data_IF_042373569757
#
_entry.id   IF_042373569757
#
_cell.length_a   1.000
_cell.length_b   1.000
_cell.length_c   1.000
_cell.angle_alpha   90.00
_cell.angle_beta   90.00
_cell.angle_gamma   90.00
#
_symmetry.space_group_name_H-M   'P 1'
#
loop_
_entity.id
_entity.type
_entity.pdbx_description
1 polymer ?
#
# COMPACT_ATOMS: atom_id res chain seq x y z
N UNK A 1 20.45 -7.27 0.18
CA UNK A 1 19.91 -6.19 0.05
C UNK A 1 18.41 -6.39 0.03
N UNK A 2 17.95 -5.53 0.74
CA UNK A 2 16.46 -5.78 1.10
C UNK A 2 15.80 -4.73 -0.38
N UNK A 3 14.42 -5.69 -1.16
CA UNK A 3 13.78 -5.57 -2.68
C UNK A 3 12.82 -5.62 -1.97
N UNK A 4 11.62 -4.15 -2.63
CA UNK A 4 10.11 -4.77 -2.28
C UNK A 4 9.44 -4.72 -3.57
N UNK A 5 8.96 -5.47 -4.28
CA UNK A 5 8.41 -6.52 -4.97
C UNK A 5 6.96 -6.11 -4.77
N UNK A 6 6.06 -5.42 -6.21
CA UNK A 6 5.15 -4.62 -5.97
C UNK A 6 4.58 -5.80 -7.29
N UNK A 7 3.32 -7.08 -6.61
CA UNK A 7 2.19 -7.48 -7.52
C UNK A 7 1.04 -6.66 -7.74
N UNK A 8 0.10 -7.01 -8.61
CA UNK A 8 -1.56 -6.66 -8.37
C UNK A 8 -2.33 -7.89 -7.93
N UNK A 9 -2.95 -7.59 -7.05
CA UNK A 9 -4.04 -8.74 -6.95
C UNK A 9 -5.09 -9.06 -7.44
N UNK A 10 -5.87 -9.62 -7.77
CA UNK A 10 -7.70 -9.94 -8.54
C UNK A 10 -8.45 -11.13 -7.50
N UNK A 11 -8.70 -11.13 -6.90
CA UNK A 11 -9.49 -11.19 -5.25
C UNK A 11 -10.43 -11.31 -6.39
N UNK A 12 -11.60 -12.53 -5.83
CA UNK A 12 -12.68 -12.76 -5.95
C UNK A 12 -13.88 -12.00 -5.59
N UNK A 13 -15.13 -12.21 -5.33
CA UNK A 13 -16.29 -11.18 -4.23
C UNK A 13 -16.02 -11.68 -2.92
N UNK A 14 -15.48 -12.87 -2.07
CA UNK A 14 -15.83 -13.31 -1.10
C UNK A 14 -14.24 -12.36 -0.60
N UNK A 15 -13.04 -13.12 -1.30
CA UNK A 15 -11.93 -12.60 -1.01
C UNK A 15 -11.62 -11.15 -0.63
N UNK A 16 -12.46 -10.66 -1.72
CA UNK A 16 -12.39 -8.80 -1.35
C UNK A 16 -13.02 -8.57 -0.41
N UNK A 17 -14.42 -8.77 0.31
CA UNK A 17 -14.75 -9.07 1.69
C UNK A 17 -14.53 -9.44 2.52
N UNK A 18 -13.45 -10.58 2.46
CA UNK A 18 -12.44 -11.13 3.45
C UNK A 18 -11.21 -10.01 3.60
N UNK A 19 -10.66 -9.23 2.51
CA UNK A 19 -9.94 -8.47 2.85
C UNK A 19 -10.15 -6.91 2.90
N UNK A 20 -11.60 -6.22 2.98
CA UNK A 20 -12.52 -5.77 3.24
C UNK A 20 -12.52 -5.27 5.03
N UNK A 21 -12.83 -6.69 5.57
CA UNK A 21 -12.91 -7.08 6.57
C UNK A 21 -11.73 -6.74 7.28
N UNK A 22 -10.35 -7.44 6.99
CA UNK A 22 -9.13 -7.37 7.46
C UNK A 22 -8.69 -5.94 7.64
N UNK A 23 -8.85 -4.94 6.90
CA UNK A 23 -8.33 -3.62 6.87
C UNK A 23 -9.19 -3.01 7.59
N UNK A 24 -10.43 -3.03 7.86
CA UNK A 24 -11.12 -2.76 8.89
C UNK A 24 -10.52 -2.93 10.52
N UNK A 25 -10.42 -4.35 10.38
CA UNK A 25 -9.73 -4.82 11.56
C UNK A 25 -8.89 -4.18 12.06
N UNK A 26 -7.48 -3.92 11.09
CA UNK A 26 -6.02 -3.48 11.14
C UNK A 26 -6.19 -1.98 11.40
N UNK A 27 -7.22 -1.19 10.75
CA UNK A 27 -7.36 0.00 11.45
C UNK A 27 -7.74 -0.09 12.40
N UNK A 28 -9.26 -0.54 13.10
CA UNK A 28 -9.30 -0.28 14.21
C UNK A 28 -8.74 -0.76 15.39
N UNK A 29 -7.59 -1.85 15.50
CA UNK A 29 -6.64 -1.81 16.14
C UNK A 29 -5.81 -0.64 16.36
N UNK A 30 -5.39 -0.46 15.36
CA UNK A 30 -4.73 0.83 15.43
C UNK A 30 -4.94 2.27 15.85
N UNK A 31 -6.37 2.41 15.93
CA UNK A 31 -7.18 2.92 16.28
C UNK A 31 -7.26 3.34 17.65
N UNK A 32 -7.34 2.15 18.32
CA UNK A 32 -7.68 1.98 20.05
C UNK A 32 -6.52 1.65 20.65
N UNK A 33 -5.45 1.29 19.91
CA UNK A 33 -3.64 1.39 20.74
C UNK A 33 -3.60 2.80 20.93
N UNK A 34 -3.82 3.43 19.37
CA UNK A 34 -3.47 5.68 19.23
C UNK A 34 -4.37 6.17 20.48
N UNK A 35 -5.54 5.58 20.69
CA UNK A 35 -6.40 6.27 21.58
C UNK A 35 -6.08 5.61 22.97
N UNK A 36 -5.61 4.88 23.41
CA UNK A 36 -5.22 4.12 24.35
C UNK A 36 -3.75 5.38 24.76
N UNK A 37 -2.87 5.05 23.71
CA UNK A 37 -1.68 5.68 24.50
C UNK A 37 -1.69 6.84 24.46
N UNK A 38 -3.06 8.01 23.42
CA UNK A 38 -3.23 9.06 23.77
C UNK A 38 -3.37 9.29 25.36
N UNK A 39 -4.64 8.57 25.60
CA UNK A 39 -5.38 8.80 26.98
C UNK A 39 -4.12 8.70 28.16
N UNK A 40 -3.68 7.52 27.93
CA UNK A 40 -2.47 6.90 28.89
C UNK A 40 -1.24 8.31 29.60
N UNK A 41 -1.24 8.96 28.67
CA UNK A 41 0.25 9.92 28.32
C UNK A 41 -0.54 11.36 29.07
N UNK A 42 -1.99 11.46 28.69
CA UNK A 42 -2.72 12.43 29.16
C UNK A 42 -2.77 12.34 30.67
N UNK A 43 -3.27 11.51 30.98
CA UNK A 43 -3.75 10.87 32.53
C UNK A 43 -2.24 10.44 34.01
N UNK A 44 -1.74 10.39 32.76
CA UNK A 44 -0.69 9.53 33.63
C UNK A 44 1.32 9.81 33.23
N UNK A 45 1.48 10.68 32.78
CA UNK A 45 2.23 11.01 31.72
C UNK A 45 2.97 9.77 31.26
N UNK A 46 2.65 8.47 31.35
CA UNK A 46 3.47 7.37 31.16
C UNK A 46 3.18 7.07 29.86
N UNK A 47 4.17 6.12 28.71
CA UNK A 47 4.25 6.01 27.43
C UNK A 47 4.05 4.59 27.08
N UNK A 48 2.47 4.14 26.78
CA UNK A 48 2.61 2.46 26.24
C UNK A 48 3.58 2.13 25.28
N UNK A 49 3.82 1.09 25.61
CA UNK A 49 4.51 -0.08 25.07
C UNK A 49 4.22 -1.01 23.86
N UNK A 50 5.25 -1.82 23.35
CA UNK A 50 4.62 -2.79 22.49
C UNK A 50 4.40 -3.57 23.23
N UNK A 51 4.51 -4.27 24.24
CA UNK A 51 4.09 -4.70 25.38
C UNK A 51 2.88 -4.86 26.31
N UNK A 52 2.53 -3.53 26.26
CA UNK A 52 1.26 -2.96 27.06
C UNK A 52 0.13 -3.20 26.36
N UNK A 53 0.42 -2.64 25.06
CA UNK A 53 -0.52 -2.49 24.12
C UNK A 53 -0.90 -3.78 22.98
N UNK A 54 0.15 -4.90 23.26
CA UNK A 54 -0.13 -6.14 22.89
C UNK A 54 -1.10 -6.77 24.02
N UNK A 55 -0.94 -6.50 25.08
CA UNK A 55 -1.74 -7.34 26.40
C UNK A 55 -3.04 -6.67 26.11
N UNK A 56 -2.95 -5.22 25.84
CA UNK A 56 -4.76 -4.78 25.73
C UNK A 56 -5.09 -5.04 24.41
N UNK A 57 -4.63 -5.17 23.50
CA UNK A 57 -5.26 -6.20 22.08
C UNK A 57 -5.45 -7.65 22.60
N UNK A 58 -4.56 -8.26 22.72
CA UNK A 58 -4.77 -9.87 23.06
C UNK A 58 -5.95 -10.19 24.71
N UNK A 59 -6.08 -9.26 25.35
CA UNK A 59 -6.96 -9.03 27.14
C UNK A 59 -7.71 -8.51 26.89
N UNK A 60 -8.09 -7.65 26.12
CA UNK A 60 -9.26 -6.67 26.34
C UNK A 60 -9.46 -6.80 24.70
N UNK A 61 -9.71 -6.31 23.85
CA UNK A 61 -10.00 -6.49 22.69
C UNK A 61 -10.27 -7.27 21.97
N UNK A 62 -9.79 -8.75 22.27
CA UNK A 62 -10.11 -9.95 21.33
C UNK A 62 -11.23 -10.63 22.11
N UNK A 63 -10.94 -10.34 23.63
CA UNK A 63 -11.66 -11.03 24.54
C UNK A 63 -13.09 -10.25 25.03
N UNK A 64 -13.26 -9.36 23.95
CA UNK A 64 -14.66 -8.35 23.78
C UNK A 64 -15.42 -8.83 23.69
N UNK A 65 -16.83 -9.25 23.88
CA UNK A 65 -17.52 -9.68 23.03
C UNK A 65 -18.30 -8.94 21.77
N UNK A 66 -18.33 -7.53 22.65
CA UNK A 66 -18.39 -6.80 21.44
C UNK A 66 -18.07 -6.38 20.31
N UNK A 67 -16.62 -6.96 19.94
CA UNK A 67 -16.21 -7.07 19.56
C UNK A 67 -15.43 -8.91 18.68
N UNK A 68 -16.05 -9.78 19.06
CA UNK A 68 -15.69 -11.17 18.42
C UNK A 68 -15.25 -10.90 17.14
N UNK A 69 -15.85 -10.25 15.76
CA UNK A 69 -15.49 -10.08 14.29
C UNK A 69 -13.91 -9.96 14.26
N UNK A 70 -13.07 -9.40 15.30
CA UNK A 70 -11.57 -9.40 15.79
C UNK A 70 -10.84 -10.95 15.32
N UNK A 71 -11.59 -11.45 16.22
CA UNK A 71 -11.72 -13.12 16.61
C UNK A 71 -11.16 -14.00 15.43
N UNK A 72 -12.38 -13.41 13.93
CA UNK A 72 -12.13 -14.16 12.81
C UNK A 72 -10.58 -13.94 12.18
N UNK A 73 -9.97 -12.26 12.21
CA UNK A 73 -8.80 -12.19 11.71
C UNK A 73 -7.71 -13.25 12.44
N UNK A 74 -6.43 -12.97 11.87
CA UNK A 74 -5.40 -13.80 11.73
C UNK A 74 -4.42 -12.54 13.47
N UNK A 75 -4.19 -13.10 14.41
CA UNK A 75 -3.90 -12.28 15.54
C UNK A 75 -2.40 -11.51 14.97
N UNK A 76 -1.39 -12.56 14.16
CA UNK A 76 0.07 -11.63 14.02
C UNK A 76 -0.31 -10.51 12.66
N UNK A 77 -1.89 -10.41 11.69
CA UNK A 77 -1.97 -9.17 11.24
C UNK A 77 -2.55 -7.95 11.97
N UNK A 78 -2.68 -8.51 13.27
CA UNK A 78 -3.40 -7.38 14.40
C UNK A 78 -2.42 -6.62 15.27
N UNK A 79 -1.39 -7.43 15.25
CA UNK A 79 -0.49 -7.42 16.19
C UNK A 79 0.62 -6.13 15.51
N UNK A 80 0.51 -6.39 14.06
CA UNK A 80 1.06 -5.62 13.21
C UNK A 80 0.72 -4.45 13.21
N UNK A 81 -0.80 -4.32 13.47
CA UNK A 81 -1.28 -2.53 13.42
C UNK A 81 -0.76 -2.19 14.91
N UNK A 82 -0.56 -2.80 15.91
CA UNK A 82 0.25 -2.11 16.72
C UNK A 82 1.90 -1.05 16.39
N UNK A 83 2.36 -2.18 15.61
CA UNK A 83 4.20 -1.58 15.53
C UNK A 83 4.04 -0.43 14.96
N UNK A 84 2.76 -0.69 13.67
CA UNK A 84 2.63 0.64 12.62
C UNK A 84 2.66 1.78 13.66
N UNK A 85 1.53 1.69 14.09
CA UNK A 85 0.98 3.08 15.13
C UNK A 85 2.35 3.42 16.33
N UNK A 86 3.09 2.18 16.49
CA UNK A 86 4.35 2.68 17.04
C UNK A 86 5.34 3.47 16.58
N UNK A 87 5.60 2.92 15.24
CA UNK A 87 6.57 3.63 13.86
C UNK A 87 6.49 4.50 13.71
N UNK A 88 4.80 5.17 13.59
CA UNK A 88 4.46 6.49 13.55
C UNK A 88 4.65 7.09 14.58
N UNK A 89 4.75 7.03 15.85
CA UNK A 89 5.31 7.73 17.07
C UNK A 89 7.02 7.87 16.60
N UNK A 90 7.19 7.10 16.91
CA UNK A 90 8.91 6.81 15.97
C UNK A 90 9.20 7.67 15.21
N UNK A 91 8.59 7.76 14.00
CA UNK A 91 8.98 8.72 12.72
C UNK A 91 8.55 10.34 13.23
N UNK A 92 7.56 10.39 14.67
CA UNK A 92 7.23 11.32 14.59
C UNK A 92 8.42 12.63 15.46
N UNK A 93 9.22 11.72 16.63
CA UNK A 93 9.94 12.04 17.98
C UNK A 93 11.48 12.15 16.61
N UNK A 94 11.86 11.54 15.29
CA UNK A 94 12.81 10.84 15.38
C UNK A 94 13.05 11.59 13.78
N UNK A 95 12.21 11.63 13.30
CA UNK A 95 12.14 12.12 11.87
C UNK A 95 11.37 13.73 11.64
N UNK A 96 10.81 14.12 12.62
CA UNK A 96 10.27 15.47 12.58
C UNK A 96 8.58 15.31 11.54
N UNK A 97 8.33 13.78 11.34
CA UNK A 97 7.13 13.26 10.56
C UNK A 97 5.81 14.19 11.52
N UNK A 98 5.20 14.32 10.66
CA UNK A 98 3.39 14.67 11.69
C UNK A 98 2.77 13.79 12.62
N UNK A 99 2.41 14.20 13.69
CA UNK A 99 1.93 13.48 14.93
C UNK A 99 1.08 12.40 13.87
N UNK A 100 0.94 11.27 14.95
CA UNK A 100 0.30 10.16 14.43
C UNK A 100 -1.68 10.39 14.71
N UNK A 101 -2.15 10.39 13.08
CA UNK A 101 -3.36 10.57 13.28
C UNK A 101 -4.44 9.14 13.18
N UNK A 102 -5.42 9.34 14.15
CA UNK A 102 -6.68 8.07 13.43
C UNK A 102 -7.06 7.90 12.12
N UNK A 103 -6.64 6.79 11.87
CA UNK A 103 -7.16 5.92 10.16
C UNK A 103 -8.37 5.98 10.14
N UNK A 104 -8.68 6.57 8.84
CA UNK A 104 -10.11 6.60 8.14
C UNK A 104 -10.44 5.44 7.06
N UNK A 105 -11.76 5.06 7.27
CA UNK A 105 -12.65 4.13 5.96
C UNK A 105 -12.13 5.08 4.65
N UNK A 106 -12.19 6.47 5.00
CA UNK A 106 -12.08 6.83 3.33
C UNK A 106 -11.25 7.53 3.25
N UNK A 107 -9.63 7.49 3.69
CA UNK A 107 -8.71 7.54 3.60
C UNK A 107 -7.88 7.08 2.20
N UNK A 108 -7.50 8.03 1.29
CA UNK A 108 -7.02 7.52 -0.10
C UNK A 108 -6.79 6.26 -0.48
N UNK A 109 -5.74 5.62 0.76
CA UNK A 109 -4.80 4.29 0.52
C UNK A 109 -5.46 3.83 2.29
N UNK A 110 -5.89 2.59 1.76
CA UNK A 110 -5.64 1.49 2.98
C UNK A 110 -4.66 0.51 2.62
N UNK A 111 -4.09 -0.13 3.74
CA UNK A 111 -3.16 -0.66 3.99
C UNK A 111 -2.95 -1.66 5.47
N UNK A 112 -2.17 -2.70 5.16
CA UNK A 112 -2.27 -3.49 6.37
C UNK A 112 -1.40 -4.47 6.26
N UNK A 113 -0.13 -4.75 6.98
CA UNK A 113 1.03 -4.95 6.96
C UNK A 113 0.94 -6.89 7.52
N UNK A 114 1.76 -7.44 6.88
CA UNK A 114 2.14 -9.00 6.81
C UNK A 114 3.80 -9.75 7.86
N UNK A 115 3.53 -10.10 8.59
CA UNK A 115 4.91 -10.59 8.97
C UNK A 115 4.92 -11.77 8.50
N UNK A 116 6.28 -12.36 8.29
CA UNK A 116 6.43 -13.82 7.67
C UNK A 116 5.42 -15.05 8.08
N UNK A 117 5.11 -14.84 9.22
CA UNK A 117 4.10 -15.86 10.10
C UNK A 117 2.92 -15.86 9.25
N UNK A 118 2.36 -14.57 8.89
CA UNK A 118 0.81 -14.38 7.69
C UNK A 118 1.44 -14.73 6.81
N UNK A 119 2.06 -15.06 6.02
CA UNK A 119 2.78 -15.02 4.19
C UNK A 119 2.84 -16.75 4.55
N UNK A 120 2.08 -17.57 3.81
CA UNK A 120 2.15 -19.02 3.42
C UNK A 120 3.31 -18.96 2.75
N UNK A 121 4.14 -20.22 3.38
CA UNK A 121 5.08 -20.46 2.96
C UNK A 121 5.31 -21.55 1.97
N UNK A 122 4.21 -22.02 1.61
CA UNK A 122 3.80 -23.11 0.38
C UNK A 122 3.25 -22.51 -0.73
N UNK A 123 3.77 -20.75 -0.73
CA UNK A 123 2.90 -20.13 -2.15
C UNK A 123 4.07 -20.34 -3.45
N UNK A 124 3.40 -21.12 -4.23
CA UNK A 124 4.40 -21.21 -5.52
C UNK A 124 3.58 -19.65 -6.43
N UNK A 125 5.21 -18.77 -6.67
CA UNK A 125 4.65 -17.92 -7.55
C UNK A 125 4.57 -17.86 -8.51
N UNK A 126 5.16 -19.52 -9.53
CA UNK A 126 4.71 -19.41 -10.82
C UNK A 126 3.64 -19.89 -11.25
N UNK A 127 2.28 -19.97 -10.13
CA UNK A 127 1.42 -20.62 -10.45
C UNK A 127 0.52 -18.94 -10.37
N UNK A 128 0.48 -18.05 -10.81
CA UNK A 128 0.27 -17.07 -10.22
C UNK A 128 -0.94 -16.82 -9.01
N UNK A 129 -1.06 -17.84 -8.34
CA UNK A 129 -1.54 -17.62 -7.05
C UNK A 129 -1.15 -17.50 -5.68
N UNK A 130 -1.49 -16.98 -4.43
CA UNK A 130 -0.52 -16.94 -3.19
C UNK A 130 -1.93 -16.69 -1.88
N UNK A 131 -1.60 -17.16 -1.15
CA UNK A 131 -2.13 -17.31 0.44
C UNK A 131 -1.55 -16.20 0.74
N UNK A 132 -2.63 -15.35 1.71
CA UNK A 132 -2.05 -14.65 2.61
C UNK A 132 -3.38 -14.51 3.92
N UNK A 133 -2.48 -15.09 5.22
CA UNK A 133 -3.15 -15.36 6.13
C UNK A 133 -4.09 -16.26 6.23
N UNK A 134 -5.40 -16.22 6.59
CA UNK A 134 -6.68 -17.28 6.03
C UNK A 134 -7.49 -16.69 4.83
N UNK A 135 -6.50 -16.41 3.87
CA UNK A 135 -7.32 -15.52 2.52
C UNK A 135 -6.43 -16.70 1.92
N UNK A 136 -6.63 -17.83 0.92
CA UNK A 136 -6.39 -19.01 -0.13
C UNK A 136 -6.41 -18.42 -1.36
N UNK A 137 -5.64 -18.80 -2.12
CA UNK A 137 -5.97 -18.75 -3.80
C UNK A 137 -6.08 -17.38 -3.93
N UNK A 138 -5.48 -16.48 -3.95
CA UNK A 138 -5.50 -14.86 -4.31
C UNK A 138 -5.49 -15.11 -5.76
N UNK A 139 -5.42 -14.90 -6.84
CA UNK A 139 -4.78 -14.78 -8.38
C UNK A 139 -3.88 -13.33 -8.17
N UNK A 140 -2.81 -13.78 -8.75
CA UNK A 140 -2.09 -11.74 -8.79
C UNK A 140 -1.49 -12.15 -10.35
N UNK A 141 -0.96 -10.44 -10.74
CA UNK A 141 -0.52 -10.59 -12.25
C UNK A 141 0.91 -9.64 -11.85
N UNK A 142 1.80 -10.42 -12.21
CA UNK A 142 3.43 -10.00 -12.69
C UNK A 142 3.87 -10.59 -13.84
N UNK A 143 5.03 -9.88 -14.26
CA UNK A 143 6.06 -10.34 -15.67
C UNK A 143 6.84 -11.64 -14.98
N UNK A 144 7.12 -12.43 -15.75
CA UNK A 144 7.90 -14.53 -15.38
C UNK A 144 8.81 -14.19 -14.89
N UNK A 145 9.81 -12.66 -14.68
CA UNK A 145 11.17 -12.69 -14.28
C UNK A 145 10.81 -12.35 -13.18
N UNK A 146 9.80 -11.45 -12.16
CA UNK A 146 9.26 -11.04 -11.13
C UNK A 146 9.15 -12.21 -10.30
N UNK A 147 7.85 -13.47 -11.21
CA UNK A 147 7.02 -14.26 -10.48
C UNK A 147 8.71 -15.46 -10.30
N UNK A 148 9.85 -15.88 -11.14
CA UNK A 148 10.89 -16.49 -10.56
C UNK A 148 11.91 -16.34 -9.32
N UNK A 149 12.12 -14.74 -9.69
CA UNK A 149 12.50 -13.84 -8.43
C UNK A 149 11.87 -14.32 -6.78
N UNK A 150 10.31 -13.96 -7.38
CA UNK A 150 9.80 -14.31 -5.65
C UNK A 150 10.10 -15.83 -5.90
N UNK A 151 9.66 -17.09 -6.58
CA UNK A 151 9.83 -18.14 -6.17
C UNK A 151 11.42 -18.57 -5.76
N UNK A 152 12.18 -17.81 -6.43
CA UNK A 152 13.31 -18.36 -5.96
C UNK A 152 13.69 -17.85 -4.59
N UNK A 153 13.32 -16.45 -3.77
CA UNK A 153 13.91 -16.03 -2.88
C UNK A 153 12.57 -15.98 -1.91
N UNK A 154 11.70 -17.07 -1.68
CA UNK A 154 10.59 -17.30 -1.16
C UNK A 154 10.76 -17.52 0.38
N UNK A 155 11.85 -17.96 0.54
CA UNK A 155 12.23 -18.58 2.28
C UNK A 155 12.89 -16.93 2.77
N UNK A 156 13.04 -15.74 2.19
CA UNK A 156 13.84 -14.69 2.13
C UNK A 156 12.78 -13.73 2.39
N UNK A 157 11.66 -13.94 2.03
CA UNK A 157 10.55 -12.59 2.16
C UNK A 157 10.24 -12.82 3.92
N UNK A 158 10.52 -11.09 3.78
CA UNK A 158 10.66 -10.27 5.35
C UNK A 158 9.45 -9.76 5.82
N UNK A 159 8.46 -9.19 4.90
CA UNK A 159 7.39 -8.90 5.15
C UNK A 159 6.27 -8.69 3.99
N UNK A 160 5.09 -8.61 4.14
CA UNK A 160 4.35 -7.96 3.03
C UNK A 160 3.41 -7.16 3.81
N UNK A 161 2.92 -6.05 2.32
CA UNK A 161 2.60 -5.22 2.91
C UNK A 161 1.26 -5.19 1.44
N UNK A 162 -0.54 -5.66 1.82
CA UNK A 162 -1.49 -5.34 1.53
C UNK A 162 -2.35 -3.94 1.78
N UNK A 163 -2.31 -3.30 0.55
CA UNK A 163 -2.65 -1.92 0.09
C UNK A 163 -4.19 -2.30 -1.31
N UNK A 164 -5.48 -1.05 -1.04
CA UNK A 164 -6.54 -0.89 -1.78
C UNK A 164 -6.74 0.11 -1.81
N UNK A 165 -6.51 0.80 -3.31
CA UNK A 165 -6.49 2.25 -3.69
C UNK A 165 -8.00 2.57 -4.12
N UNK A 166 -8.39 3.99 -3.90
CA UNK A 166 -9.48 4.34 -4.13
C UNK A 166 -10.71 3.73 -5.08
N UNK A 167 -9.79 3.35 -6.54
CA UNK A 167 -9.95 2.51 -7.77
C UNK A 167 -11.01 1.70 -7.23
N UNK A 168 -10.57 0.87 -6.09
CA UNK A 168 -10.89 -0.62 -5.87
C UNK A 168 -9.58 -2.18 -6.03
N UNK A 169 -9.04 -1.33 -6.70
CA UNK A 169 -7.81 -2.41 -7.08
C UNK A 169 -6.48 -3.03 -5.57
N UNK A 170 -6.33 -3.94 -5.67
CA UNK A 170 -5.18 -4.52 -4.68
C UNK A 170 -3.85 -4.88 -4.75
N UNK A 171 -2.97 -4.33 -4.13
CA UNK A 171 -1.90 -4.59 -4.52
C UNK A 171 -1.04 -4.96 -3.18
N UNK A 172 0.10 -6.25 -3.27
CA UNK A 172 0.86 -6.39 -2.70
C UNK A 172 2.24 -5.88 -2.71
N UNK A 173 2.72 -5.52 -2.21
CA UNK A 173 3.93 -5.59 -1.67
C UNK A 173 4.74 -6.41 -0.94
N UNK A 174 5.56 -6.62 -1.83
CA UNK A 174 6.57 -7.95 -0.78
C UNK A 174 8.12 -7.44 -0.61
N UNK A 175 8.34 -7.76 0.74
CA UNK A 175 9.88 -7.29 0.92
C UNK A 175 10.38 -8.40 0.94
N UNK A 176 11.30 -8.39 0.13
CA UNK A 176 12.47 -9.96 0.05
C UNK A 176 14.06 -9.55 -0.16
N UNK A 177 14.48 -9.95 0.78
CA UNK A 177 16.15 -10.16 1.01
C UNK A 177 16.68 -11.07 -0.18
N UNK A 178 16.34 -10.61 -1.13
CA UNK A 178 18.06 -11.21 -2.49
C UNK A 178 18.58 -10.71 -2.80
N UNK A 179 19.94 -11.51 -3.28
CA UNK A 179 20.74 -10.50 -3.77
C UNK A 179 20.46 -10.44 -5.16
N UNK A 180 20.75 -9.08 -5.56
CA UNK A 180 20.49 -8.52 -6.67
C UNK A 180 21.47 -8.82 -7.45
N UNK A 181 21.43 -9.67 -7.98
CA UNK A 181 22.82 -9.55 -9.36
C UNK A 181 22.22 -8.13 -9.96
N UNK A 182 23.15 -7.33 -9.37
CA UNK A 182 23.13 -5.78 -9.89
C UNK A 182 24.19 -6.83 -11.06
N UNK A 183 23.85 -6.40 -11.84
CA UNK A 183 24.44 -5.94 -13.60
C UNK A 183 25.21 -4.62 -13.19
N UNK A 184 26.26 -5.00 -12.79
CA UNK A 184 26.73 -3.68 -12.36
C UNK A 184 26.82 -2.39 -13.28
N UNK A 185 26.80 -1.33 -12.61
CA UNK A 185 26.07 -0.37 -13.50
C UNK A 185 27.58 -0.25 -14.22
N UNK A 186 26.59 -0.49 -15.87
CA UNK A 186 27.87 -0.43 -16.90
C UNK A 186 28.77 0.30 -17.07
N UNK A 187 30.17 0.22 -16.80
CA UNK A 187 31.29 1.08 -16.83
C UNK A 187 31.24 1.66 -18.03
N UNK A 188 30.53 2.64 -18.01
CA UNK A 188 30.28 3.92 -19.13
C UNK A 188 31.18 5.08 -18.65
N UNK A 189 31.81 5.54 -19.39
CA UNK A 189 32.80 6.95 -18.70
C UNK A 189 31.69 7.89 -19.68
N UNK A 190 30.45 7.44 -19.88
CA UNK A 190 29.49 8.33 -21.07
C UNK A 190 28.52 9.00 -19.56
N UNK A 191 28.94 10.21 -19.09
CA UNK A 191 28.18 11.18 -18.15
C UNK A 191 27.48 11.75 -19.46
N UNK A 192 26.18 11.91 -18.62
CA UNK A 192 24.63 12.52 -19.58
C UNK A 192 24.82 13.53 -18.55
N UNK A 193 24.35 15.24 -18.53
CA UNK A 193 23.91 16.36 -18.46
C UNK A 193 22.29 16.16 -18.70
N UNK A 194 21.74 16.22 -17.57
CA UNK A 194 19.83 16.61 -17.23
C UNK A 194 19.21 17.53 -17.28
N UNK A 195 18.53 18.34 -18.20
CA UNK A 195 18.10 19.83 -17.70
C UNK A 195 16.24 19.46 -17.82
N UNK A 196 15.60 19.72 -16.34
CA UNK A 196 14.28 19.55 -16.17
C UNK A 196 13.25 21.10 -16.77
N UNK A 197 12.65 20.90 -17.67
CA UNK A 197 11.56 22.34 -18.19
C UNK A 197 10.59 22.04 -17.90
N UNK A 198 9.65 22.93 -17.85
CA UNK A 198 8.48 23.31 -17.92
C UNK A 198 7.21 22.92 -19.74
N UNK A 199 8.11 23.72 -20.37
CA UNK A 199 8.13 23.54 -21.87
C UNK A 199 8.47 21.83 -22.53
N UNK A 200 9.66 21.45 -22.23
CA UNK A 200 10.14 20.56 -22.50
C UNK A 200 10.87 19.31 -21.14
N UNK A 201 10.42 18.31 -21.17
CA UNK A 201 9.99 17.75 -20.20
C UNK A 201 11.41 17.50 -19.39
N UNK A 202 12.63 16.86 -20.52
CA UNK A 202 14.04 16.69 -20.41
C UNK A 202 14.42 17.08 -21.54
N UNK A 203 16.03 17.80 -21.20
CA UNK A 203 16.65 18.17 -22.25
C UNK A 203 17.99 17.71 -21.83
N UNK A 204 18.93 16.36 -22.60
CA UNK A 204 19.59 15.87 -22.36
C UNK A 204 21.09 16.87 -23.48
N UNK A 205 22.54 16.38 -22.37
CA UNK A 205 23.87 16.89 -23.20
C UNK A 205 23.78 16.68 -24.56
N UNK A 206 23.23 15.64 -25.43
CA UNK A 206 23.40 14.59 -26.19
C UNK A 206 22.39 15.07 -27.08
N UNK A 207 21.92 15.77 -26.80
CA UNK A 207 20.85 17.24 -27.41
C UNK A 207 19.49 16.22 -27.96
N UNK A 208 18.96 14.97 -26.77
CA UNK A 208 17.87 14.58 -26.61
C UNK A 208 16.94 15.20 -26.04
N UNK A 209 15.42 15.37 -26.92
CA UNK A 209 14.41 16.35 -26.26
C UNK A 209 13.18 15.26 -26.15
N UNK A 210 12.56 15.54 -24.51
CA UNK A 210 11.91 14.88 -24.40
C UNK A 210 10.65 15.64 -24.04
N UNK A 211 9.34 15.69 -24.93
CA UNK A 211 8.28 16.72 -24.97
C UNK A 211 7.59 16.53 -22.85
N UNK A 212 7.10 17.52 -23.01
CA UNK A 212 6.22 17.64 -21.63
C UNK A 212 4.55 17.30 -22.19
N UNK A 213 3.99 16.09 -22.22
CA UNK A 213 3.10 15.76 -22.40
C UNK A 213 2.18 15.95 -22.21
N UNK A 214 1.57 17.12 -20.97
CA UNK A 214 0.91 17.58 -19.95
C UNK A 214 -0.31 16.81 -19.74
N UNK A 215 -0.17 15.76 -19.51
CA UNK A 215 -1.39 14.66 -19.27
C UNK A 215 -2.82 14.95 -18.47
N UNK A 216 -2.33 16.17 -17.18
CA UNK A 216 -3.30 16.36 -16.14
C UNK A 216 -4.27 17.13 -17.53
N UNK A 217 -3.56 17.87 -18.21
CA UNK A 217 -4.28 19.44 -19.07
C UNK A 217 -5.40 18.54 -20.40
N UNK A 218 -4.94 17.34 -21.09
CA UNK A 218 -5.65 17.04 -21.90
C UNK A 218 -6.79 15.96 -21.33
N UNK A 219 -6.89 15.49 -19.46
CA UNK A 219 -7.57 14.83 -19.40
C UNK A 219 -8.56 15.69 -18.54
N UNK A 220 -8.55 16.96 -18.41
CA UNK A 220 -9.13 17.90 -16.99
C UNK A 220 -10.34 17.96 -17.53
N UNK A 221 -10.46 17.89 -18.78
CA UNK A 221 -12.34 18.18 -18.75
C UNK A 221 -13.60 16.63 -18.31
N UNK A 222 -12.35 15.30 -18.46
CA UNK A 222 -13.11 14.58 -18.22
C UNK A 222 -13.44 14.45 -16.66
N UNK A 223 -12.29 14.60 -16.10
CA UNK A 223 -12.31 14.50 -14.90
C UNK A 223 -13.42 15.84 -13.98
N UNK A 224 -13.74 16.98 -14.40
CA UNK A 224 -14.10 17.99 -14.54
C UNK A 224 -15.58 17.36 -14.28
N UNK A 225 -15.96 16.90 -14.99
CA UNK A 225 -17.61 16.30 -15.65
C UNK A 225 -17.60 15.38 -14.52
N UNK A 226 -16.85 13.96 -13.72
CA UNK A 226 -17.06 13.10 -13.02
C UNK A 226 -16.58 13.65 -11.67
N UNK A 227 -16.41 14.99 -11.85
CA UNK A 227 -16.25 15.35 -9.95
C UNK A 227 -17.32 16.60 -10.11
N UNK A 228 -18.18 16.93 -11.19
CA UNK A 228 -19.67 17.33 -10.88
C UNK A 228 -20.20 16.46 -11.30
N UNK A 229 -20.62 15.39 -11.42
CA UNK A 229 -21.16 13.95 -10.89
C UNK A 229 -20.83 13.65 -9.69
N UNK A 230 -19.87 13.19 -9.22
CA UNK A 230 -19.47 12.73 -7.67
C UNK A 230 -20.01 13.93 -6.56
N UNK A 231 -20.00 15.26 -6.98
CA UNK A 231 -20.71 16.15 -5.93
C UNK A 231 -22.20 16.43 -5.87
N UNK A 232 -22.93 15.64 -6.91
CA UNK A 232 -24.09 16.44 -7.30
C UNK A 232 -25.04 15.25 -6.26
N UNK A 233 -23.97 14.01 -6.16
CA UNK A 233 -24.61 12.20 -5.26
C UNK A 233 -24.82 12.69 -3.97
N UNK A 234 -25.72 12.16 -3.71
CA UNK A 234 -25.86 12.12 -1.96
C UNK A 234 -24.88 11.26 -1.44
N UNK A 235 -24.51 11.69 -0.27
CA UNK A 235 -23.60 11.58 0.27
C UNK A 235 -24.02 10.29 1.43
N UNK A 236 -22.96 9.23 1.58
CA UNK A 236 -23.16 7.56 1.76
C UNK A 236 -23.89 6.78 0.51
N UNK A 237 -24.86 7.22 -0.13
CA UNK A 237 -25.41 6.64 -1.04
C UNK A 237 -24.31 5.81 -2.35
N UNK A 238 -25.36 4.55 -2.68
CA UNK A 238 -24.33 3.52 -3.26
C UNK A 238 -24.03 3.90 -5.06
N UNK A 239 -24.91 5.28 -5.54
CA UNK A 239 -24.66 5.66 -6.58
C UNK A 239 -23.26 6.80 -6.42
N UNK A 240 -23.24 7.38 -5.30
CA UNK A 240 -21.87 8.19 -4.74
C UNK A 240 -20.84 7.65 -4.96
N UNK A 241 -21.06 6.30 -4.35
CA UNK A 241 -19.50 5.04 -4.46
C UNK A 241 -19.46 4.78 -5.57
N UNK A 242 -20.25 4.94 -6.71
CA UNK A 242 -20.07 4.33 -8.09
C UNK A 242 -19.59 5.12 -8.56
N UNK A 243 -20.04 6.12 -8.59
CA UNK A 243 -19.21 7.45 -9.19
C UNK A 243 -17.76 8.23 -8.72
N UNK A 244 -17.51 7.41 -7.46
CA UNK A 244 -16.05 8.37 -6.71
C UNK A 244 -15.11 6.91 -7.10
N UNK A 245 -15.40 5.60 -7.34
CA UNK A 245 -14.72 4.50 -7.90
C UNK A 245 -14.36 4.67 -9.34
N UNK A 246 -15.56 5.30 -9.74
CA UNK A 246 -15.18 5.82 -11.84
C UNK A 246 -14.07 6.92 -11.86
N UNK A 247 -14.27 8.39 -10.99
CA UNK A 247 -13.52 9.36 -10.78
C UNK A 247 -12.08 8.38 -10.39
N UNK A 248 -12.08 8.03 -9.23
CA UNK A 248 -10.53 7.49 -8.71
C UNK A 248 -10.13 6.72 -10.18
N UNK A 249 -10.74 5.26 -11.25
CA UNK A 249 -10.22 5.36 -11.92
C UNK A 249 -9.69 5.89 -12.91
N UNK A 250 -10.04 6.79 -13.06
CA UNK A 250 -9.79 7.92 -14.10
C UNK A 250 -8.47 8.65 -13.80
N UNK A 251 -8.36 9.02 -12.46
CA UNK A 251 -7.20 9.59 -11.99
C UNK A 251 -5.84 8.68 -11.74
N UNK A 252 -6.13 7.12 -11.84
CA UNK A 252 -5.19 6.09 -11.84
C UNK A 252 -4.52 6.12 -13.22
N UNK A 253 -5.35 5.93 -14.51
CA UNK A 253 -5.20 5.68 -15.66
C UNK A 253 -4.02 6.93 -16.20
N UNK A 254 -4.43 8.23 -15.60
CA UNK A 254 -3.20 9.34 -15.85
C UNK A 254 -2.04 9.26 -15.15
N UNK A 255 -2.38 8.46 -14.06
CA UNK A 255 -1.16 8.51 -13.36
C UNK A 255 -0.15 6.98 -13.57
N UNK A 256 -0.81 6.41 -14.23
CA UNK A 256 -0.29 5.16 -15.11
C UNK A 256 0.33 5.91 -16.10
N UNK A 257 -0.62 6.12 -17.28
CA UNK A 257 0.53 7.05 -18.11
C UNK A 257 1.41 7.87 -17.63
N UNK A 258 1.33 8.44 -17.14
CA UNK A 258 2.76 9.36 -16.60
C UNK A 258 3.49 8.51 -16.37
N UNK A 259 3.39 7.46 -15.47
CA UNK A 259 4.71 6.43 -15.20
C UNK A 259 5.32 5.80 -16.29
N UNK A 260 4.40 5.52 -16.81
CA UNK A 260 5.04 4.33 -18.10
C UNK A 260 5.40 5.47 -19.59
N UNK A 261 5.29 6.78 -19.21
CA UNK A 261 6.27 7.77 -19.85
C UNK A 261 7.68 8.20 -19.07
N UNK A 262 7.40 8.22 -17.82
CA UNK A 262 8.85 8.11 -16.98
C UNK A 262 9.86 6.93 -17.51
N UNK A 263 8.98 5.69 -17.14
CA UNK A 263 9.90 4.79 -17.52
C UNK A 263 10.67 4.64 -19.36
N UNK A 264 10.00 5.11 -20.01
CA UNK A 264 10.51 4.98 -21.75
C UNK A 264 11.54 6.17 -21.64
N UNK A 265 11.20 7.50 -20.71
CA UNK A 265 12.48 8.52 -20.51
C UNK A 265 13.74 7.75 -19.63
N UNK A 266 13.69 7.11 -18.71
CA UNK A 266 14.79 6.19 -18.29
C UNK A 266 14.98 5.17 -18.88
N UNK A 267 14.70 4.88 -19.63
CA UNK A 267 15.24 3.45 -20.14
C UNK A 267 15.88 3.77 -21.89
N UNK A 268 15.88 5.21 -22.34
CA UNK A 268 16.25 5.77 -23.49
C UNK A 268 17.95 5.95 -23.43
#
# INVERSE_FOLDING_TARGET
MLRAVKIRLYPNKTQTEQFNKLLGCYRFVYNQCLALKIKSYEETKTSENLSTLGKFVHHKLLKDDNFIWLREQNTKVLKQAVNDMLSAYKNFFERHTGYPKFKSKHDNKQSCRFEIGAISKRNDYTTYHLSLANIRNVKFRCNKKTAEYLQKYKQNIKQATLSKLPCGEYYLSILVDGSLTHKGLRDTDKTVGIDLGIKDFVITSDGEVFENLHFKKSENNKIKILQRQLSRKEKGSNNRNKARIKLAKEYKKINDRKLYYLHQVTNS
#
